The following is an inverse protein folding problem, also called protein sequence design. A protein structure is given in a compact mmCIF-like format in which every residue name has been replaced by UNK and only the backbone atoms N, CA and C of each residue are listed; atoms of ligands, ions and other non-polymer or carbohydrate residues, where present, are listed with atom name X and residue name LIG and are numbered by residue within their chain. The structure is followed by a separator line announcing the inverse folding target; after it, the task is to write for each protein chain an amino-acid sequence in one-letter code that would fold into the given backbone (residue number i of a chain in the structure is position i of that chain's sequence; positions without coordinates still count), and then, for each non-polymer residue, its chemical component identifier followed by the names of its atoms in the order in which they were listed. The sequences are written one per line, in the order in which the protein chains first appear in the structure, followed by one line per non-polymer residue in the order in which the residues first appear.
data_IF_703051461127
#
_entry.id   IF_703051461127
#
_cell.length_a   1.000
_cell.length_b   1.000
_cell.length_c   1.000
_cell.angle_alpha   90.00
_cell.angle_beta   90.00
_cell.angle_gamma   90.00
#
_symmetry.space_group_name_H-M   'P 1'
#
loop_
_entity.id
_entity.type
_entity.pdbx_description
1 polymer ?
#
# COMPACT_ATOMS: atom_id res chain seq x y z
N UNK A 1 0.71 -28.63 0.30
CA UNK A 1 -0.44 -28.38 -0.44
C UNK A 1 -1.82 -27.96 -0.05
N UNK A 2 -2.51 -29.52 0.48
CA UNK A 2 -3.92 -29.57 0.71
C UNK A 2 -4.08 -28.48 2.13
N UNK A 3 -2.95 -28.83 3.30
CA UNK A 3 -3.45 -28.37 4.37
C UNK A 3 -3.32 -26.65 3.89
N UNK A 4 -2.09 -26.31 3.54
CA UNK A 4 -1.76 -24.92 3.10
C UNK A 4 -3.16 -24.17 2.37
N UNK A 5 -4.35 -24.84 1.78
CA UNK A 5 -5.24 -24.29 1.16
C UNK A 5 -6.46 -24.10 2.29
N UNK A 6 -6.37 -25.34 3.15
CA UNK A 6 -6.92 -25.24 4.14
C UNK A 6 -7.08 -24.02 5.29
N UNK A 7 -5.23 -23.36 5.70
CA UNK A 7 -5.04 -22.14 6.30
C UNK A 7 -5.44 -20.99 5.47
N UNK A 8 -5.54 -21.31 4.01
CA UNK A 8 -5.78 -19.96 3.53
C UNK A 8 -7.14 -19.60 3.48
N UNK A 9 -7.73 -20.72 3.37
CA UNK A 9 -9.44 -20.62 3.20
C UNK A 9 -9.96 -19.85 4.57
N UNK A 10 -9.55 -20.82 5.75
CA UNK A 10 -9.44 -20.44 7.20
C UNK A 10 -9.23 -18.56 7.59
N UNK A 11 -8.17 -18.08 6.57
CA UNK A 11 -8.13 -16.69 7.14
C UNK A 11 -8.63 -16.12 6.08
N UNK A 12 -9.38 -16.34 4.98
CA UNK A 12 -9.82 -15.56 3.95
C UNK A 12 -11.60 -15.70 4.66
N UNK A 13 -11.97 -16.44 5.20
CA UNK A 13 -12.68 -16.47 6.26
C UNK A 13 -13.04 -15.07 7.03
N UNK A 14 -11.91 -15.47 7.88
CA UNK A 14 -11.56 -14.02 9.04
C UNK A 14 -11.54 -13.11 8.79
N UNK A 15 -11.18 -12.61 7.25
CA UNK A 15 -10.92 -11.27 6.53
C UNK A 15 -12.31 -10.73 5.94
N UNK A 16 -12.66 -11.86 5.37
CA UNK A 16 -14.38 -11.86 5.05
C UNK A 16 -15.41 -10.83 5.73
N UNK A 17 -15.48 -11.73 6.94
CA UNK A 17 -16.06 -11.21 8.13
C UNK A 17 -15.96 -9.99 9.25
N UNK A 18 -14.59 -9.34 8.78
CA UNK A 18 -14.20 -8.03 9.10
C UNK A 18 -14.49 -6.65 9.06
N UNK A 19 -14.41 -6.29 9.99
CA UNK A 19 -14.46 -4.49 9.50
C UNK A 19 -14.01 -3.87 8.61
N UNK A 20 -12.65 -4.29 9.29
CA UNK A 20 -11.72 -4.12 7.99
C UNK A 20 -12.09 -4.17 6.68
N UNK A 21 -12.15 -5.47 6.07
CA UNK A 21 -13.17 -5.81 4.70
C UNK A 21 -14.15 -5.23 4.44
N UNK A 22 -15.24 -4.07 5.31
CA UNK A 22 -15.93 -3.61 4.67
C UNK A 22 -15.95 -2.45 4.51
N UNK A 23 -14.57 -1.78 5.24
CA UNK A 23 -14.39 -0.45 5.10
C UNK A 23 -13.02 -0.56 3.70
N UNK A 24 -12.31 -1.56 3.11
CA UNK A 24 -12.04 -1.64 1.79
C UNK A 24 -13.16 -1.36 1.00
N UNK A 25 -14.13 -2.53 0.91
CA UNK A 25 -15.84 -2.39 0.52
C UNK A 25 -16.32 -1.07 -0.16
N UNK A 26 -16.33 -0.51 0.95
CA UNK A 26 -16.77 1.16 0.81
C UNK A 26 -16.12 1.66 0.28
N UNK A 27 -14.24 1.33 0.53
CA UNK A 27 -13.72 2.64 -0.51
C UNK A 27 -13.31 2.87 -1.63
N UNK A 28 -13.72 1.43 -2.30
CA UNK A 28 -13.37 1.23 -3.57
C UNK A 28 -14.73 1.45 -4.48
N UNK A 29 -14.27 3.05 -5.04
CA UNK A 29 -15.78 2.72 -6.33
C UNK A 29 -14.94 2.28 -7.87
N UNK A 30 -13.74 2.03 -7.97
CA UNK A 30 -13.67 1.80 -9.23
C UNK A 30 -13.33 0.72 -9.53
N UNK A 31 -14.39 0.23 -10.66
CA UNK A 31 -14.25 -1.26 -11.38
C UNK A 31 -12.57 -1.29 -12.31
N UNK A 32 -12.08 -1.96 -11.58
CA UNK A 32 -10.71 -2.26 -11.18
C UNK A 32 -11.01 -3.62 -12.66
N UNK A 33 -9.93 -3.95 -13.66
CA UNK A 33 -9.60 -5.03 -14.50
C UNK A 33 -8.78 -5.68 -14.39
N UNK A 34 -7.81 -5.22 -13.08
CA UNK A 34 -6.46 -5.52 -13.16
C UNK A 34 -5.87 -5.74 -11.66
N UNK A 35 -5.35 -6.58 -11.05
CA UNK A 35 -4.31 -6.64 -10.12
C UNK A 35 -2.90 -6.34 -10.45
N UNK A 36 -2.38 -5.67 -9.44
CA UNK A 36 -0.62 -5.71 -9.27
C UNK A 36 -0.25 -6.02 -8.44
N UNK A 37 0.13 -7.51 -7.72
CA UNK A 37 0.19 -8.02 -6.44
C UNK A 37 1.79 -7.81 -6.18
N UNK A 38 2.84 -6.77 -5.21
CA UNK A 38 4.11 -6.70 -4.85
C UNK A 38 4.42 -6.86 -3.79
N UNK A 39 5.65 -7.59 -3.43
CA UNK A 39 5.79 -7.63 -1.64
C UNK A 39 4.80 -8.06 -1.00
N UNK A 40 4.65 -9.00 -1.51
CA UNK A 40 3.67 -10.34 -0.59
C UNK A 40 4.04 -10.95 0.27
N UNK A 41 5.22 -11.08 0.34
CA UNK A 41 6.10 -12.58 1.43
C UNK A 41 5.58 -13.67 0.58
N UNK A 42 5.87 -14.48 1.25
CA UNK A 42 5.79 -15.90 1.16
C UNK A 42 4.53 -16.47 1.80
N UNK A 43 3.26 -16.82 1.35
CA UNK A 43 2.19 -17.90 1.74
C UNK A 43 2.84 -18.73 2.50
N UNK A 44 3.55 -19.62 1.78
CA UNK A 44 3.75 -21.05 2.27
C UNK A 44 5.04 -21.04 3.35
N UNK A 45 5.70 -20.15 3.42
CA UNK A 45 6.36 -19.80 4.69
C UNK A 45 5.97 -18.94 5.76
N UNK A 46 5.34 -17.69 5.85
CA UNK A 46 5.07 -16.87 6.82
C UNK A 46 3.35 -16.52 6.89
N UNK A 47 3.08 -16.67 8.59
CA UNK A 47 1.60 -16.48 8.77
C UNK A 47 1.29 -15.07 8.21
N UNK A 48 1.75 -14.26 8.22
CA UNK A 48 1.38 -12.94 7.86
C UNK A 48 1.27 -12.80 6.20
N UNK A 49 2.18 -13.40 5.30
CA UNK A 49 1.90 -13.83 4.28
C UNK A 49 0.82 -14.37 3.50
N UNK A 50 0.50 -15.39 4.70
CA UNK A 50 -0.92 -15.79 4.29
C UNK A 50 -1.81 -14.56 4.45
N UNK A 51 -1.96 -14.28 5.62
CA UNK A 51 -3.45 -12.98 5.59
C UNK A 51 -2.98 -12.47 4.42
N UNK A 52 -1.96 -11.54 3.69
CA UNK A 52 -2.43 -10.66 2.84
C UNK A 52 -2.42 -11.30 1.59
N UNK A 53 -2.04 -12.74 1.24
CA UNK A 53 -2.56 -13.33 0.47
C UNK A 53 -4.13 -13.75 0.24
N UNK A 54 -4.84 -14.28 1.43
CA UNK A 54 -5.76 -14.27 1.72
C UNK A 54 -6.71 -12.84 1.28
N UNK A 55 -5.80 -11.62 1.61
CA UNK A 55 -6.91 -10.12 1.30
C UNK A 55 -6.73 -10.04 -0.08
N UNK A 56 -6.00 -10.58 -0.68
CA UNK A 56 -5.86 -10.64 -2.72
C UNK A 56 -6.52 -11.50 -3.01
N UNK A 57 -6.88 -12.26 -2.15
CA UNK A 57 -8.15 -13.33 -2.73
C UNK A 57 -9.34 -13.09 -2.24
N UNK A 58 -9.82 -12.12 -1.83
CA UNK A 58 -10.79 -11.39 -1.14
C UNK A 58 -10.93 -9.91 -2.21
N UNK A 59 -9.87 -9.71 -2.80
CA UNK A 59 -10.14 -8.35 -3.55
C UNK A 59 -10.11 -8.83 -4.83
N UNK A 60 -9.29 -10.22 -5.11
CA UNK A 60 -9.80 -10.16 -6.65
C UNK A 60 -11.40 -10.49 -6.68
N UNK A 61 -12.24 -11.53 -5.61
CA UNK A 61 -13.70 -11.60 -5.89
C UNK A 61 -14.42 -10.71 -6.02
N UNK A 62 -13.92 -9.14 -4.94
CA UNK A 62 -14.91 -8.43 -4.80
C UNK A 62 -14.68 -7.43 -6.19
N UNK A 63 -13.60 -7.22 -6.58
CA UNK A 63 -13.36 -6.54 -7.89
C UNK A 63 -14.19 -7.75 -9.53
N UNK A 64 -14.14 -8.62 -9.07
CA UNK A 64 -14.44 -9.78 -10.13
C UNK A 64 -13.42 -9.62 -11.20
N UNK A 65 -11.96 -9.51 -10.41
CA UNK A 65 -10.88 -9.26 -11.60
C UNK A 65 -10.63 -10.80 -12.04
N UNK A 66 -9.99 -10.85 -13.38
CA UNK A 66 -9.25 -12.15 -13.64
C UNK A 66 -8.05 -11.88 -13.94
N UNK A 67 -7.29 -10.65 -14.32
CA UNK A 67 -6.11 -10.53 -14.49
C UNK A 67 -5.19 -9.89 -13.60
N UNK A 68 -4.84 -10.92 -13.07
CA UNK A 68 -3.91 -11.14 -11.58
C UNK A 68 -2.21 -11.41 -11.77
N UNK A 69 -1.19 -10.42 -11.58
CA UNK A 69 0.02 -10.17 -11.26
C UNK A 69 0.56 -10.21 -9.94
N UNK A 70 1.62 -11.05 -9.86
CA UNK A 70 2.23 -10.98 -8.48
C UNK A 70 3.89 -10.70 -8.77
N UNK A 71 4.37 -10.15 -7.95
CA UNK A 71 5.94 -10.50 -7.83
C UNK A 71 6.67 -9.84 -6.05
N UNK A 72 7.18 -11.37 -5.82
CA UNK A 72 7.97 -11.01 -4.61
C UNK A 72 9.32 -11.91 -5.07
N UNK A 73 10.62 -11.44 -4.56
CA UNK A 73 11.97 -12.11 -4.84
C UNK A 73 11.43 -13.30 -3.63
N UNK A 74 10.82 -13.17 -2.40
CA UNK A 74 11.18 -14.64 -1.68
C UNK A 74 10.10 -15.39 -2.02
N UNK A 75 9.22 -15.53 -2.81
CA UNK A 75 8.57 -16.52 -3.26
C UNK A 75 8.85 -18.24 -3.48
N UNK A 76 8.55 -18.84 -3.01
CA UNK A 76 9.11 -20.15 -3.13
C UNK A 76 8.16 -20.97 -3.87
N UNK A 77 8.82 -22.43 -4.70
CA UNK A 77 7.86 -23.14 -5.60
C UNK A 77 6.95 -23.61 -5.17
N UNK A 78 6.30 -23.40 -3.60
CA UNK A 78 5.01 -24.14 -3.44
C UNK A 78 4.19 -22.93 -3.83
N UNK A 79 4.43 -21.41 -3.33
CA UNK A 79 4.20 -20.22 -3.27
C UNK A 79 3.64 -20.14 -5.19
N UNK A 80 4.61 -20.46 -5.91
CA UNK A 80 4.16 -20.56 -7.65
C UNK A 80 3.17 -21.31 -7.86
N UNK A 81 3.20 -22.64 -7.08
CA UNK A 81 2.11 -23.78 -7.39
C UNK A 81 1.22 -23.41 -6.67
N UNK A 82 1.05 -22.22 -5.32
CA UNK A 82 -0.45 -22.03 -4.63
C UNK A 82 -1.20 -21.01 -5.45
N UNK A 83 -0.25 -20.34 -6.14
CA UNK A 83 -0.68 -19.17 -7.24
C UNK A 83 -1.79 -19.32 -8.79
N UNK A 84 -1.11 -20.62 -9.21
CA UNK A 84 -1.88 -21.71 -10.05
C UNK A 84 -1.53 -20.39 -11.13
N UNK A 85 -2.99 -19.88 -12.01
CA UNK A 85 -2.94 -19.75 -13.09
C UNK A 85 -2.94 -17.64 -12.60
N UNK A 86 -2.66 -17.41 -12.24
CA UNK A 86 -1.57 -15.58 -12.01
C UNK A 86 -0.24 -15.97 -12.62
N UNK A 87 -0.74 -14.50 -12.86
CA UNK A 87 1.08 -14.14 -13.43
C UNK A 87 2.00 -13.81 -12.62
N UNK A 88 3.48 -14.80 -12.31
CA UNK A 88 3.96 -14.35 -11.76
C UNK A 88 5.60 -13.89 -12.49
N UNK A 89 5.77 -12.29 -12.61
CA UNK A 89 6.23 -11.32 -13.30
C UNK A 89 6.89 -10.45 -12.27
N UNK A 90 8.17 -10.12 -12.75
CA UNK A 90 9.17 -9.11 -11.93
C UNK A 90 8.81 -7.98 -12.21
N UNK A 91 8.64 -7.87 -13.69
CA UNK A 91 8.67 -6.24 -14.46
C UNK A 91 6.67 -6.56 -14.96
N UNK A 92 6.13 -5.07 -15.01
CA UNK A 92 5.23 -4.96 -15.40
C UNK A 92 4.38 -3.65 -16.12
N UNK A 93 5.03 -4.31 -17.66
CA UNK A 93 4.96 -3.09 -18.61
C UNK A 93 3.59 -2.46 -19.04
N UNK A 94 2.92 -1.55 -17.63
CA UNK A 94 1.79 -0.87 -18.58
C UNK A 94 1.51 0.24 -17.21
N UNK A 95 2.22 1.07 -17.78
CA UNK A 95 2.65 2.37 -16.75
C UNK A 95 1.34 3.16 -16.78
N UNK A 96 0.34 3.79 -15.67
CA UNK A 96 -0.46 4.67 -15.57
C UNK A 96 -2.05 3.98 -15.87
N UNK A 97 -2.74 2.73 -16.23
CA UNK A 97 -3.75 2.68 -16.05
C UNK A 97 -3.92 2.35 -14.54
N UNK A 98 -5.57 3.34 -14.95
CA UNK A 98 -6.71 3.61 -14.07
C UNK A 98 -7.50 2.50 -13.38
N UNK A 99 -7.12 1.43 -14.38
CA UNK A 99 -8.12 0.33 -13.91
C UNK A 99 -7.08 -1.02 -13.27
N UNK A 100 -5.95 -0.39 -13.14
CA UNK A 100 -4.95 -1.15 -12.51
C UNK A 100 -5.13 -0.93 -10.98
N UNK A 101 -5.37 -2.13 -9.95
CA UNK A 101 -5.16 -1.76 -8.77
C UNK A 101 -3.81 -2.28 -8.69
N UNK A 102 -2.71 -1.52 -7.58
CA UNK A 102 -1.49 -2.05 -6.99
C UNK A 102 -1.81 -2.52 -5.38
N UNK A 103 -1.20 -3.79 -5.49
CA UNK A 103 -1.34 -4.37 -3.68
C UNK A 103 -0.47 -4.42 -3.38
N UNK A 104 -0.06 -3.49 -2.47
CA UNK A 104 1.21 -3.26 -2.22
C UNK A 104 1.57 -3.63 -0.74
N UNK A 105 1.46 -5.50 0.05
CA UNK A 105 1.36 -4.82 1.50
C UNK A 105 2.08 -4.60 2.23
N UNK A 106 3.46 -4.73 1.75
CA UNK A 106 4.62 -4.90 2.84
C UNK A 106 5.96 -4.31 1.96
N UNK A 107 5.96 -3.65 0.92
CA UNK A 107 7.16 -3.00 0.57
C UNK A 107 7.79 -1.55 1.14
N UNK A 108 9.36 -1.69 1.18
CA UNK A 108 10.50 -0.83 1.98
C UNK A 108 9.87 0.73 1.05
N UNK A 109 10.34 1.39 1.72
CA UNK A 109 10.56 2.64 0.93
C UNK A 109 11.29 2.75 -0.22
N UNK A 110 12.80 2.68 -0.29
CA UNK A 110 13.21 2.44 -1.49
C UNK A 110 12.23 1.53 -2.66
N UNK A 111 12.27 0.67 -2.49
CA UNK A 111 11.55 -0.38 -3.96
C UNK A 111 10.03 0.51 -3.99
N UNK A 112 9.35 1.03 -3.18
CA UNK A 112 8.40 1.57 -3.38
C UNK A 112 8.46 3.16 -4.27
N UNK A 113 9.30 3.58 -3.91
CA UNK A 113 9.56 4.75 -5.15
C UNK A 113 10.13 4.36 -6.14
N UNK A 114 10.97 3.40 -6.54
CA UNK A 114 11.11 2.68 -7.45
C UNK A 114 10.10 2.03 -8.58
N UNK A 115 8.71 1.32 -7.78
CA UNK A 115 7.30 1.42 -8.06
C UNK A 115 6.66 2.63 -9.06
N UNK A 116 6.58 3.49 -8.14
CA UNK A 116 6.48 5.21 -8.31
C UNK A 116 6.87 4.82 -9.67
N UNK A 117 8.07 5.62 -9.82
CA UNK A 117 8.69 6.12 -10.49
C UNK A 117 8.69 5.01 -12.09
N UNK A 118 9.07 4.09 -12.17
CA UNK A 118 8.40 2.99 -12.94
C UNK A 118 7.30 2.33 -13.28
N UNK A 119 6.67 1.78 -12.41
CA UNK A 119 5.28 1.56 -12.81
C UNK A 119 4.32 2.25 -12.64
N UNK A 120 4.38 3.64 -11.98
CA UNK A 120 3.67 4.77 -12.22
C UNK A 120 1.67 4.30 -11.78
N UNK A 121 1.81 4.00 -10.39
CA UNK A 121 0.28 3.41 -10.23
C UNK A 121 -0.53 4.89 -9.80
N UNK A 122 -1.83 4.32 -10.51
CA UNK A 122 -3.03 5.41 -10.46
C UNK A 122 -3.44 5.12 -8.61
N UNK A 123 -3.39 4.06 -8.83
CA UNK A 123 -4.41 3.32 -7.22
C UNK A 123 -3.43 2.23 -6.50
N UNK A 124 -3.18 2.59 -5.49
CA UNK A 124 -2.40 1.39 -5.09
C UNK A 124 -3.06 1.63 -3.39
N UNK A 125 -3.13 0.03 -2.84
CA UNK A 125 -3.60 -0.56 -1.61
C UNK A 125 -2.37 -1.16 -1.04
N UNK A 126 -1.69 -0.17 -0.01
CA UNK A 126 -0.23 -0.41 0.55
C UNK A 126 -0.32 0.90 1.76
N UNK A 127 0.74 0.59 2.52
CA UNK A 127 0.77 0.59 3.77
C UNK A 127 1.05 2.32 3.41
N UNK A 128 0.80 3.02 4.28
CA UNK A 128 0.29 4.46 4.30
C UNK A 128 1.64 5.48 3.89
N UNK A 129 1.66 5.97 3.25
CA UNK A 129 2.93 6.40 3.21
C UNK A 129 3.03 8.04 3.81
N UNK A 130 2.44 8.31 4.62
CA UNK A 130 2.60 9.27 5.94
C UNK A 130 3.38 8.92 7.01
N UNK A 131 2.56 7.90 7.07
CA UNK A 131 2.83 7.08 8.51
C UNK A 131 4.39 5.94 8.69
N UNK A 132 4.53 5.70 7.20
CA UNK A 132 6.04 5.14 7.09
C UNK A 132 7.24 5.72 6.53
N UNK A 133 6.86 7.33 6.15
CA UNK A 133 7.75 8.40 6.09
C UNK A 133 8.01 9.13 7.36
N UNK A 134 7.03 8.86 8.25
CA UNK A 134 7.51 9.72 9.74
C UNK A 134 8.76 9.68 10.29
N UNK A 135 9.68 8.12 10.10
CA UNK A 135 10.63 8.54 10.62
C UNK A 135 12.14 9.14 10.26
N UNK A 136 11.53 9.57 8.84
CA UNK A 136 12.69 10.43 8.27
C UNK A 136 12.43 11.94 8.67
N UNK A 137 13.46 12.55 8.51
CA UNK A 137 13.21 14.10 8.27
C UNK A 137 12.79 14.36 7.12
N UNK A 138 11.90 15.37 7.13
CA UNK A 138 11.42 16.04 5.67
C UNK A 138 12.82 16.45 4.75
N UNK A 139 13.90 16.52 5.19
CA UNK A 139 15.15 16.94 3.80
C UNK A 139 15.74 15.50 4.08
N UNK A 140 16.02 14.11 4.66
CA UNK A 140 16.10 12.90 4.42
C UNK A 140 14.91 12.34 3.48
N UNK A 141 13.93 12.56 3.62
CA UNK A 141 12.96 12.08 2.98
C UNK A 141 13.00 12.69 0.97
N UNK A 142 13.24 14.25 1.03
CA UNK A 142 13.04 14.83 -0.18
C UNK A 142 14.70 13.98 -0.83
N UNK A 143 16.05 14.13 -0.20
CA UNK A 143 17.04 13.27 -0.63
C UNK A 143 17.01 11.94 -1.21
N UNK A 144 16.28 10.97 -0.22
CA UNK A 144 16.25 9.70 -0.48
C UNK A 144 15.56 9.25 -1.68
N UNK A 145 14.02 9.60 -1.68
CA UNK A 145 12.47 9.39 -1.91
C UNK A 145 11.81 10.49 -2.59
N UNK A 146 12.36 11.30 -3.56
CA UNK A 146 12.14 12.15 -4.02
C UNK A 146 10.55 12.63 -4.21
N UNK A 147 9.79 11.21 -4.74
CA UNK A 147 8.12 11.22 -5.57
C UNK A 147 7.81 10.73 -4.11
N UNK A 148 7.88 10.35 -3.42
CA UNK A 148 7.16 9.97 -1.85
C UNK A 148 7.21 11.50 -1.38
N UNK A 149 8.35 12.19 -1.13
CA UNK A 149 8.50 13.26 -0.25
C UNK A 149 7.46 14.60 -1.07
N UNK A 150 7.05 14.61 -2.26
CA UNK A 150 5.86 15.23 -2.71
C UNK A 150 4.65 14.69 -2.53
N UNK A 151 4.48 12.94 -2.04
CA UNK A 151 2.82 12.68 -2.06
C UNK A 151 3.16 13.33 -0.59
N UNK A 152 3.54 13.31 0.04
CA UNK A 152 3.77 13.97 1.72
C UNK A 152 3.33 14.75 1.48
N UNK A 153 3.96 16.25 0.70
CA UNK A 153 3.35 17.69 0.30
C UNK A 153 2.33 18.05 0.03
N UNK A 154 1.77 16.98 -0.79
CA UNK A 154 0.51 17.38 -1.42
C UNK A 154 -0.72 16.94 -0.32
N UNK A 155 -0.03 15.85 0.78
CA UNK A 155 -1.25 15.81 1.51
C UNK A 155 -1.21 16.48 2.71
N UNK A 156 0.12 17.29 3.09
CA UNK A 156 0.17 17.84 3.98
C UNK A 156 -0.79 19.42 3.43
N UNK A 157 -0.60 20.09 2.20
CA UNK A 157 -1.34 20.88 1.73
C UNK A 157 -2.90 21.19 1.72
N UNK A 158 -3.12 20.06 2.64
CA UNK A 158 -4.41 19.65 2.75
C UNK A 158 -5.07 19.45 4.29
N UNK A 159 -3.83 19.85 5.57
CA UNK A 159 -3.88 20.16 6.82
C UNK A 159 -5.52 21.40 6.35
N UNK A 160 -6.56 21.03 7.21
CA UNK A 160 -7.13 22.07 7.40
C UNK A 160 -6.60 23.17 9.21
N UNK A 161 -6.66 24.19 9.50
CA UNK A 161 -6.17 24.85 10.82
C UNK A 161 -7.38 24.27 11.65
N UNK A 162 -6.72 23.16 12.33
CA UNK A 162 -7.52 22.77 13.41
C UNK A 162 -7.76 23.64 14.99
N UNK A 163 -7.18 25.32 14.85
CA UNK A 163 -7.50 26.39 16.17
C UNK A 163 -6.32 25.50 17.12
N UNK A 164 -5.57 24.83 16.91
CA UNK A 164 -4.46 24.41 17.70
C UNK A 164 -3.84 25.31 18.13
N UNK A 165 -3.62 26.28 18.76
CA UNK A 165 -2.84 27.66 19.08
C UNK A 165 -1.46 26.54 20.04
N UNK A 166 -0.59 26.05 19.38
CA UNK A 166 1.05 25.67 20.46
C UNK A 166 1.03 26.77 21.49
N UNK A 167 1.36 26.34 22.20
CA UNK A 167 1.76 27.23 23.72
C UNK A 167 3.47 27.20 23.41
N UNK A 168 4.26 28.38 23.23
CA UNK A 168 5.38 28.61 22.91
C UNK A 168 6.42 28.35 24.81
N UNK A 169 6.78 27.67 24.99
CA UNK A 169 7.98 28.09 25.96
C UNK A 169 9.31 27.68 24.50
N UNK A 170 10.15 29.24 25.11
CA UNK A 170 11.39 29.60 24.64
C UNK A 170 12.30 28.53 24.48
N UNK A 171 12.52 27.75 23.62
CA UNK A 171 13.46 27.00 23.11
C UNK A 171 14.23 27.88 21.82
N UNK A 172 15.87 28.10 21.33
CA UNK A 172 15.83 28.11 20.03
C UNK A 172 14.78 27.95 19.22
N UNK A 173 14.37 28.56 18.46
CA UNK A 173 13.14 27.99 17.04
C UNK A 173 13.99 27.66 16.33
N UNK A 174 13.62 26.35 16.38
CA UNK A 174 13.83 25.37 15.64
C UNK A 174 13.82 25.66 13.91
N UNK A 175 14.41 26.47 13.11
CA UNK A 175 13.91 26.94 11.81
C UNK A 175 13.48 25.73 10.65
N UNK A 176 12.80 25.03 10.73
CA UNK A 176 12.68 23.59 9.54
C UNK A 176 13.90 24.34 8.10
N UNK A 177 13.97 23.56 7.71
CA UNK A 177 15.54 23.41 6.18
C UNK A 177 13.89 24.00 5.27
N UNK A 178 14.55 25.54 4.35
CA UNK A 178 13.72 24.75 3.31
C UNK A 178 14.34 24.23 2.23
N UNK A 179 13.14 23.55 1.81
CA UNK A 179 13.33 21.76 1.22
C UNK A 179 12.40 22.74 -0.43
N UNK A 180 12.94 22.60 -1.52
CA UNK A 180 12.35 22.83 -2.60
C UNK A 180 12.43 21.52 -3.66
N UNK A 181 11.06 21.17 -3.68
CA UNK A 181 10.40 20.22 -4.64
C UNK A 181 10.25 20.37 -6.14
N UNK A 182 10.67 19.49 -6.64
CA UNK A 182 10.79 19.49 -7.84
C UNK A 182 9.87 18.86 -8.63
N UNK A 183 7.86 19.49 -8.97
CA UNK A 183 7.02 18.97 -8.74
C UNK A 183 6.79 18.95 -10.23
N UNK A 184 7.32 18.84 -11.10
CA UNK A 184 7.27 18.89 -12.96
C UNK A 184 8.33 16.88 -13.08
N UNK A 185 8.52 16.57 -11.57
CA UNK A 185 9.33 15.76 -11.62
C UNK A 185 8.50 14.33 -11.60
N UNK A 186 7.46 14.46 -11.37
CA UNK A 186 6.21 13.38 -10.61
C UNK A 186 5.52 13.45 -11.95
N UNK A 187 4.90 12.57 -11.89
CA UNK A 187 3.54 12.13 -13.08
C UNK A 187 2.22 11.90 -12.65
N UNK A 188 2.09 12.66 -11.59
CA UNK A 188 1.24 13.27 -10.60
C UNK A 188 0.89 14.43 -9.94
N UNK A 189 -0.42 15.48 -9.94
CA UNK A 189 -0.43 16.52 -8.99
C UNK A 189 -1.19 16.72 -7.96
N UNK A 190 -1.53 15.97 -7.54
CA UNK A 190 -2.19 15.32 -5.81
C UNK A 190 -2.45 14.34 -6.21
N UNK A 191 -2.83 13.85 -4.27
CA UNK A 191 -2.94 12.31 -3.85
C UNK A 191 -4.20 12.53 -2.76
N UNK A 192 -5.21 11.42 -2.84
CA UNK A 192 -5.94 11.10 -1.82
C UNK A 192 -5.64 9.54 -1.58
N UNK A 193 -5.47 9.70 0.20
CA UNK A 193 -5.69 8.62 0.93
C UNK A 193 -7.18 8.16 1.77
N UNK A 194 -7.07 6.87 1.50
CA UNK A 194 -8.54 6.61 2.61
C UNK A 194 -7.77 5.65 3.22
N UNK A 195 -7.70 5.93 4.70
CA UNK A 195 -7.17 5.30 6.05
C UNK A 195 -8.70 4.39 6.52
N UNK A 196 -7.99 3.06 6.99
CA UNK A 196 -9.02 2.44 7.77
C UNK A 196 -8.69 2.07 8.54
N UNK A 197 -9.64 2.51 9.72
CA UNK A 197 -9.50 2.39 11.65
C UNK A 197 -9.37 0.76 11.72
N UNK A 198 -9.87 -0.32 11.26
CA UNK A 198 -9.73 -1.66 11.84
C UNK A 198 -8.65 -2.52 10.55
N UNK A 199 -7.74 -1.46 10.14
CA UNK A 199 -6.40 -2.49 9.26
C UNK A 199 -6.01 -3.01 10.79
N UNK A 200 -5.40 -2.60 12.08
CA UNK A 200 -4.60 -3.39 13.06
C UNK A 200 -5.55 -3.41 14.60
N UNK A 201 -5.72 -4.40 14.85
CA UNK A 201 -5.66 -4.53 16.53
C UNK A 201 -4.66 -5.30 17.19
N UNK A 202 -4.16 -5.31 17.68
CA UNK A 202 -3.32 -6.36 19.09
C UNK A 202 -3.67 -7.90 19.10
N UNK A 203 -5.13 -7.61 19.27
CA UNK A 203 -5.91 -8.93 19.44
C UNK A 203 -5.94 -9.66 17.75
N UNK A 204 -5.92 -8.99 16.97
CA UNK A 204 -6.37 -9.85 15.48
C UNK A 204 -5.49 -10.80 15.12
N UNK A 205 -6.39 -11.63 14.21
CA UNK A 205 -5.76 -12.82 14.12
C UNK A 205 -4.78 -12.55 12.94
N UNK A 206 -4.05 -11.77 12.31
CA UNK A 206 -3.84 -11.25 11.42
C UNK A 206 -2.94 -10.31 11.57
N UNK A 207 -2.64 -10.25 12.79
CA UNK A 207 -1.64 -9.56 13.61
C UNK A 207 -1.15 -7.76 12.70
N UNK A 208 -0.06 -7.92 12.43
CA UNK A 208 0.84 -6.78 11.70
C UNK A 208 0.30 -6.64 10.37
N UNK A 209 -0.30 -7.96 9.61
CA UNK A 209 -0.01 -8.32 8.45
C UNK A 209 -0.49 -7.15 7.71
N UNK A 210 -1.57 -6.58 8.20
CA UNK A 210 -2.35 -5.31 7.30
C UNK A 210 -1.63 -3.50 8.15
N UNK A 211 -1.30 -4.03 9.41
CA UNK A 211 -0.74 -2.62 9.85
C UNK A 211 -0.64 -1.28 8.77
N UNK A 212 -1.04 -0.37 9.28
CA UNK A 212 -1.23 1.19 8.36
C UNK A 212 -1.64 1.04 6.67
N UNK A 213 -2.13 -0.41 6.43
CA UNK A 213 -2.89 -0.44 5.29
C UNK A 213 -3.67 0.36 4.71
N UNK A 214 -3.30 1.26 3.50
CA UNK A 214 -4.22 2.66 2.97
C UNK A 214 -4.92 2.51 1.86
N UNK A 215 -5.84 3.45 1.34
CA UNK A 215 -6.12 2.90 -0.37
C UNK A 215 -5.73 4.82 -0.98
N UNK A 216 -4.47 4.89 -1.96
CA UNK A 216 -4.11 5.71 -1.96
C UNK A 216 -4.73 5.52 -3.81
N UNK A 217 -4.90 7.05 -4.00
CA UNK A 217 -5.27 7.69 -5.09
C UNK A 217 -4.32 8.97 -6.00
N UNK A 218 -3.34 8.39 -6.61
CA UNK A 218 -2.63 9.71 -7.58
C UNK A 218 -3.33 10.25 -8.63
N UNK A 219 -3.56 11.60 -8.14
CA UNK A 219 -3.86 12.94 -9.38
C UNK A 219 -3.30 12.91 -10.83
N UNK A 220 -3.84 12.46 -11.66
CA UNK A 220 -2.87 12.59 -12.70
C UNK A 220 -3.49 13.82 -13.81
#
# INVERSE_FOLDING_TARGET
MERLQLKITENRDVIRKSEFFNEIKSSIDVPFTRIRCLALGSPSQSSDARYQYALLLELIDLLGVKEVSLYDPVFTEEDKQLFGGYKVEETFNQPQDKTVLFYIPHLPLEVMEQVVNNEKPVYFLGNDVIAHTDRLTKKKLAELYPSMAIMVQYLDKGKFDDGFTKVTKSRKKYKEPEITYDFDSVYFNNVKIIRYLHNFNKSDPWGNSFSDLALHKLII
#
